data_IF_921137905697
#
_entry.id   IF_921137905697
#
_cell.length_a   1.000
_cell.length_b   1.000
_cell.length_c   1.000
_cell.angle_alpha   90.00
_cell.angle_beta   90.00
_cell.angle_gamma   90.00
#
_symmetry.space_group_name_H-M   'P 1'
#
loop_
_entity.id
_entity.type
_entity.pdbx_description
1 polymer ?
#
# COMPACT_ATOMS: atom_id res chain seq x y z
N UNK A 1 -49.02 55.97 -33.10
CA UNK A 1 -49.02 54.67 -32.00
C UNK A 1 -47.82 53.71 -32.63
N UNK A 2 -46.74 53.88 -31.50
CA UNK A 2 -45.95 52.71 -32.19
C UNK A 2 -45.43 51.39 -31.00
N UNK A 3 -45.04 50.52 -32.11
CA UNK A 3 -45.02 49.25 -31.17
C UNK A 3 -43.60 49.05 -30.82
N UNK A 4 -43.46 49.05 -29.28
CA UNK A 4 -42.55 48.48 -28.70
C UNK A 4 -41.82 47.19 -28.59
N UNK A 5 -40.99 47.04 -29.46
CA UNK A 5 -39.90 45.91 -29.65
C UNK A 5 -39.03 45.32 -28.48
N UNK A 6 -39.16 44.20 -27.90
CA UNK A 6 -39.35 43.71 -26.78
C UNK A 6 -37.81 42.57 -27.00
N UNK A 7 -36.84 43.14 -27.25
CA UNK A 7 -35.55 42.33 -27.03
C UNK A 7 -35.60 41.42 -26.56
N UNK A 8 -35.90 40.13 -26.52
CA UNK A 8 -35.39 38.89 -25.41
C UNK A 8 -33.94 38.60 -25.66
N UNK A 9 -32.95 38.65 -24.72
CA UNK A 9 -31.85 38.27 -24.39
C UNK A 9 -31.86 37.06 -23.93
N UNK A 10 -30.80 36.13 -25.06
CA UNK A 10 -30.88 35.19 -24.48
C UNK A 10 -29.32 34.67 -23.44
N UNK A 11 -29.88 34.61 -22.42
CA UNK A 11 -28.85 34.29 -21.11
C UNK A 11 -28.32 32.56 -22.10
N UNK A 12 -27.25 32.52 -22.51
CA UNK A 12 -26.90 31.49 -22.87
C UNK A 12 -25.85 30.93 -21.43
N UNK A 13 -26.58 29.97 -20.14
CA UNK A 13 -26.27 29.24 -19.29
C UNK A 13 -25.26 28.29 -19.43
N UNK A 14 -23.65 28.95 -19.67
CA UNK A 14 -22.84 27.68 -19.98
C UNK A 14 -22.52 27.33 -18.35
N UNK A 15 -22.94 26.04 -18.75
CA UNK A 15 -22.54 25.16 -17.22
C UNK A 15 -21.20 24.18 -17.68
N UNK A 16 -20.49 24.55 -16.74
CA UNK A 16 -19.01 23.97 -17.10
C UNK A 16 -19.46 22.58 -16.50
N UNK A 17 -19.48 21.64 -16.82
CA UNK A 17 -19.38 20.41 -16.61
C UNK A 17 -18.07 19.74 -16.19
N UNK A 18 -17.94 20.27 -14.55
CA UNK A 18 -16.78 19.66 -14.05
C UNK A 18 -16.51 18.15 -14.02
N UNK A 19 -16.19 17.52 -14.92
CA UNK A 19 -15.76 16.60 -15.27
C UNK A 19 -15.11 15.62 -13.84
N UNK A 20 -15.19 14.37 -13.34
CA UNK A 20 -14.58 13.91 -12.16
C UNK A 20 -13.45 13.88 -12.44
N UNK A 21 -12.93 14.74 -11.08
CA UNK A 21 -10.99 14.70 -10.82
C UNK A 21 -10.77 13.49 -10.85
N UNK A 22 -9.68 13.07 -11.93
CA UNK A 22 -9.23 12.01 -12.22
C UNK A 22 -8.05 12.11 -10.62
N UNK A 23 -8.39 11.31 -9.48
CA UNK A 23 -7.36 11.58 -8.73
C UNK A 23 -6.13 10.86 -9.62
N UNK A 24 -4.83 11.72 -10.01
CA UNK A 24 -3.50 11.66 -9.98
C UNK A 24 -3.15 10.56 -9.15
N UNK A 25 -2.65 9.59 -9.74
CA UNK A 25 -1.53 8.52 -8.95
C UNK A 25 -0.78 9.80 -7.90
N UNK A 26 -1.32 9.40 -6.54
CA UNK A 26 0.13 10.34 -6.09
C UNK A 26 1.39 9.64 -6.07
N UNK A 27 2.47 11.07 -6.70
CA UNK A 27 3.53 10.30 -7.13
C UNK A 27 4.19 10.51 -5.59
N UNK A 28 4.40 9.06 -5.40
CA UNK A 28 5.29 8.39 -4.78
C UNK A 28 7.09 8.56 -4.55
N UNK A 29 7.50 8.46 -3.28
CA UNK A 29 9.14 9.19 -3.92
C UNK A 29 9.61 7.29 -3.88
N UNK A 30 10.96 7.62 -4.97
CA UNK A 30 11.59 6.61 -5.09
C UNK A 30 12.54 6.40 -4.08
N UNK A 31 12.69 5.04 -4.02
CA UNK A 31 13.39 4.85 -3.10
C UNK A 31 14.10 3.33 -3.03
N UNK A 32 14.89 3.11 -1.69
CA UNK A 32 15.32 2.00 -1.45
C UNK A 32 14.71 1.29 -0.61
N UNK A 33 14.09 -0.33 -0.43
CA UNK A 33 13.59 -0.86 0.22
C UNK A 33 14.76 -1.89 1.26
N UNK A 34 14.97 -1.92 2.65
CA UNK A 34 15.97 -2.41 3.18
C UNK A 34 15.18 -3.18 4.30
N UNK A 35 15.47 -4.93 3.89
CA UNK A 35 14.62 -5.99 4.78
C UNK A 35 16.09 -6.59 5.72
N UNK A 36 16.80 -6.17 6.89
CA UNK A 36 17.86 -6.71 7.20
C UNK A 36 17.15 -7.90 8.66
N UNK A 37 18.04 -8.30 8.86
CA UNK A 37 18.37 -9.65 9.95
C UNK A 37 19.42 -8.93 10.63
N UNK A 38 19.37 -7.94 11.67
CA UNK A 38 20.54 -7.66 12.70
C UNK A 38 21.25 -8.45 13.56
N UNK A 39 20.81 -9.49 13.63
CA UNK A 39 21.37 -10.62 14.45
C UNK A 39 22.08 -11.51 14.00
N UNK A 40 21.72 -11.74 12.51
CA UNK A 40 22.86 -12.00 11.15
C UNK A 40 23.71 -11.43 10.53
N UNK A 41 23.29 -10.26 10.33
CA UNK A 41 23.73 -9.11 9.72
C UNK A 41 23.57 -9.56 7.96
N UNK A 42 22.19 -10.47 7.94
CA UNK A 42 22.12 -10.22 6.58
C UNK A 42 20.75 -9.56 5.85
N UNK A 43 20.86 -9.15 4.72
CA UNK A 43 19.91 -8.06 4.38
C UNK A 43 19.75 -8.28 2.76
N UNK A 44 18.28 -7.83 2.55
CA UNK A 44 18.00 -7.75 1.17
C UNK A 44 17.29 -6.20 0.75
N UNK A 45 17.95 -6.00 -0.68
CA UNK A 45 17.98 -4.11 -0.82
C UNK A 45 16.84 -4.59 -2.12
N UNK A 46 15.78 -3.42 -2.17
CA UNK A 46 15.27 -3.61 -3.37
C UNK A 46 14.85 -2.04 -3.67
N UNK A 47 15.23 -1.93 -4.86
CA UNK A 47 15.22 -0.30 -5.39
C UNK A 47 13.26 -0.09 -5.84
N UNK A 48 12.36 0.99 -5.39
CA UNK A 48 11.38 1.16 -6.04
C UNK A 48 11.21 2.57 -6.32
N UNK A 49 10.41 2.20 -7.67
CA UNK A 49 10.10 3.43 -8.89
C UNK A 49 8.92 3.95 -7.62
N UNK A 50 8.80 5.14 -8.01
CA UNK A 50 7.46 6.62 -7.35
C UNK A 50 6.58 5.83 -7.71
N UNK A 51 5.56 5.12 -6.14
CA UNK A 51 4.02 4.86 -6.35
C UNK A 51 3.96 3.59 -6.51
N UNK A 52 5.57 2.74 -6.68
CA UNK A 52 5.76 1.40 -6.70
C UNK A 52 4.99 0.62 -5.68
N UNK A 53 3.98 -0.49 -5.88
CA UNK A 53 3.46 -1.14 -4.78
C UNK A 53 4.39 -2.34 -4.47
N UNK A 54 5.18 -2.42 -3.20
CA UNK A 54 5.62 -3.78 -2.43
C UNK A 54 4.23 -4.34 -1.29
N UNK A 55 4.35 -5.54 -1.63
CA UNK A 55 3.71 -6.40 -0.37
C UNK A 55 4.72 -7.66 -0.02
N UNK A 56 3.89 -7.55 1.19
CA UNK A 56 4.11 -8.92 2.27
C UNK A 56 3.25 -9.59 2.35
N UNK A 57 3.49 -10.98 2.00
CA UNK A 57 2.57 -12.47 1.49
C UNK A 57 2.82 -13.19 2.84
N UNK A 58 1.52 -13.22 3.46
CA UNK A 58 1.80 -14.54 4.21
C UNK A 58 0.68 -15.03 4.95
N UNK A 59 1.00 -16.71 5.34
CA UNK A 59 -0.33 -17.46 6.28
C UNK A 59 -0.21 -16.54 7.77
N UNK A 60 -1.81 -16.28 7.84
CA UNK A 60 -1.58 -15.63 9.52
C UNK A 60 -1.34 -16.66 10.61
N UNK A 61 -0.66 -17.04 11.05
CA UNK A 61 -0.18 -17.80 12.38
C UNK A 61 -1.37 -18.35 13.09
N UNK A 62 -2.30 -17.74 13.26
CA UNK A 62 -3.31 -18.40 14.29
C UNK A 62 -4.60 -18.68 13.71
N UNK A 63 -4.76 -18.06 12.50
CA UNK A 63 -6.02 -17.87 11.43
C UNK A 63 -5.66 -19.02 10.56
N UNK A 64 -4.22 -19.06 10.39
CA UNK A 64 -3.62 -19.92 8.84
C UNK A 64 -4.73 -19.22 7.79
N UNK A 65 -5.03 -18.44 7.55
CA UNK A 65 -5.30 -18.02 6.38
C UNK A 65 -4.70 -16.69 5.45
N UNK A 66 -4.41 -16.88 4.71
CA UNK A 66 -3.88 -16.01 3.83
C UNK A 66 -3.87 -14.15 3.96
N UNK A 67 -2.71 -13.83 4.10
CA UNK A 67 -3.10 -12.33 3.85
C UNK A 67 -1.57 -11.55 2.84
N UNK A 68 -2.00 -10.46 2.08
CA UNK A 68 -1.21 -9.83 1.38
C UNK A 68 -1.60 -8.51 1.92
N UNK A 69 -0.18 -7.70 2.65
CA UNK A 69 -0.42 -6.79 3.07
C UNK A 69 0.69 -5.74 1.77
N UNK A 70 -0.15 -4.62 1.42
CA UNK A 70 0.19 -3.88 0.12
C UNK A 70 0.90 -2.49 0.66
N UNK A 71 1.87 -2.08 0.36
CA UNK A 71 2.62 -0.83 0.92
C UNK A 71 2.80 -0.34 -0.19
N UNK A 72 3.31 1.24 0.01
CA UNK A 72 3.90 2.21 -0.76
C UNK A 72 4.28 3.33 -0.41
N UNK A 73 5.68 3.78 -1.09
CA UNK A 73 6.51 5.14 -0.21
C UNK A 73 5.57 6.24 -0.36
N UNK A 74 5.29 6.81 0.63
CA UNK A 74 4.63 8.46 0.58
C UNK A 74 5.54 8.92 -0.02
N UNK A 75 5.22 10.53 -0.25
CA UNK A 75 6.45 11.78 -0.86
C UNK A 75 7.33 11.49 0.01
N UNK A 76 7.32 11.96 1.23
CA UNK A 76 8.17 11.70 1.96
C UNK A 76 9.29 11.10 2.23
N UNK A 77 9.42 9.52 1.85
CA UNK A 77 9.78 8.24 1.75
C UNK A 77 9.59 7.14 3.11
N UNK A 78 8.54 7.35 3.61
CA UNK A 78 7.89 6.58 4.16
C UNK A 78 6.88 5.34 4.02
N UNK A 79 7.10 4.12 4.52
CA UNK A 79 6.44 3.48 4.00
C UNK A 79 4.77 3.80 4.54
N UNK A 80 4.17 3.21 3.80
CA UNK A 80 2.33 3.46 4.09
C UNK A 80 1.55 2.33 3.64
N UNK A 81 0.99 1.19 4.44
CA UNK A 81 0.14 0.24 4.50
C UNK A 81 -1.26 0.45 3.61
N UNK A 82 -1.16 0.34 2.53
CA UNK A 82 -2.21 0.86 1.82
C UNK A 82 -3.62 -0.23 1.65
N UNK A 83 -2.92 -1.61 1.55
CA UNK A 83 -4.28 -2.07 1.49
C UNK A 83 -4.37 -3.41 2.45
N UNK A 84 -4.68 -4.17 2.77
CA UNK A 84 -5.06 -5.34 3.46
C UNK A 84 -5.82 -6.32 1.93
N UNK A 85 -5.25 -7.61 2.22
CA UNK A 85 -6.10 -8.28 1.55
C UNK A 85 -6.20 -9.84 2.22
N UNK A 86 -7.49 -10.24 2.81
CA UNK A 86 -7.95 -11.89 3.10
C UNK A 86 -8.90 -12.27 2.63
N UNK A 87 -8.99 -13.36 2.80
CA UNK A 87 -10.63 -14.04 2.93
C UNK A 87 -11.15 -14.59 4.06
N UNK A 88 -10.33 -13.97 5.39
CA UNK A 88 -10.88 -14.71 6.43
C UNK A 88 -11.24 -12.90 7.37
N UNK A 89 -12.70 -13.24 7.74
CA UNK A 89 -13.04 -12.12 8.64
C UNK A 89 -12.25 -11.86 10.11
N UNK A 90 -12.45 -12.84 10.74
CA UNK A 90 -11.12 -12.97 11.85
C UNK A 90 -9.84 -12.20 11.78
N UNK A 91 -8.91 -12.37 10.46
CA UNK A 91 -7.64 -11.88 10.17
C UNK A 91 -8.60 -10.73 10.02
N UNK A 92 -9.48 -10.23 9.18
CA UNK A 92 -10.05 -8.51 9.13
C UNK A 92 -10.31 -7.68 9.89
N UNK A 93 -10.85 -8.77 11.07
CA UNK A 93 -11.07 -7.63 12.37
C UNK A 93 -10.00 -7.75 12.98
N UNK A 94 -8.89 -8.59 13.05
CA UNK A 94 -7.43 -8.44 13.93
C UNK A 94 -6.58 -6.96 12.99
N UNK A 95 -6.96 -6.60 11.87
CA UNK A 95 -6.54 -5.53 11.56
C UNK A 95 -7.70 -4.30 11.56
N UNK A 96 -8.74 -4.22 12.65
CA UNK A 96 -9.61 -3.37 12.70
C UNK A 96 -10.24 -3.09 11.65
N UNK A 97 -10.50 -3.88 10.79
CA UNK A 97 -11.58 -3.71 9.29
C UNK A 97 -12.60 -4.81 9.33
N UNK A 98 -13.82 -3.83 9.27
CA UNK A 98 -15.53 -3.86 10.05
C UNK A 98 -16.56 -4.43 8.90
N UNK A 99 -15.80 -3.88 7.60
CA UNK A 99 -16.27 -4.03 6.23
C UNK A 99 -16.12 -4.82 5.29
N UNK A 100 -17.60 -5.75 4.72
CA UNK A 100 -17.36 -7.00 3.69
C UNK A 100 -16.33 -6.83 2.80
N UNK A 101 -16.01 -7.71 2.15
CA UNK A 101 -14.79 -7.82 1.30
C UNK A 101 -13.98 -8.33 1.41
N UNK A 102 -12.67 -8.93 0.71
CA UNK A 102 -11.49 -9.55 0.89
C UNK A 102 -10.18 -8.54 0.69
N UNK A 103 -10.69 -7.74 -0.28
CA UNK A 103 -9.11 -6.34 -0.38
C UNK A 103 -10.00 -4.96 0.58
N UNK A 104 -9.45 -4.33 1.60
CA UNK A 104 -9.65 -3.37 2.27
C UNK A 104 -8.41 -1.84 2.14
N UNK A 105 -8.93 -0.83 1.47
CA UNK A 105 -7.92 0.37 1.56
C UNK A 105 -7.48 0.53 2.79
N UNK A 106 -6.50 0.89 3.08
CA UNK A 106 -5.86 1.67 4.38
C UNK A 106 -4.87 2.87 4.52
N UNK A 107 -4.69 3.42 5.31
CA UNK A 107 -4.17 4.81 5.21
C UNK A 107 -2.72 4.70 6.65
N UNK A 108 -1.87 3.99 6.85
CA UNK A 108 -1.53 3.63 8.02
C UNK A 108 -0.33 4.19 7.75
N UNK A 109 0.81 5.00 8.16
CA UNK A 109 2.01 5.35 8.05
C UNK A 109 3.18 4.93 8.58
N UNK A 110 3.90 4.37 8.99
CA UNK A 110 5.02 3.64 9.58
C UNK A 110 6.47 3.55 9.27
N UNK A 111 7.33 4.35 10.47
CA UNK A 111 8.80 4.37 9.76
C UNK A 111 9.65 3.52 9.88
N UNK A 112 9.17 1.89 10.65
CA UNK A 112 9.58 0.68 10.28
C UNK A 112 8.54 -0.24 10.26
N UNK A 113 8.99 -1.20 9.59
CA UNK A 113 7.96 -2.99 10.14
C UNK A 113 9.07 -4.13 10.72
N UNK A 114 8.91 -4.32 11.93
CA UNK A 114 9.50 -5.37 12.19
C UNK A 114 8.36 -7.15 12.41
N UNK A 115 9.20 -7.86 11.22
CA UNK A 115 8.90 -9.25 11.50
C UNK A 115 9.68 -10.27 12.43
N UNK A 116 8.66 -11.18 12.83
CA UNK A 116 9.34 -12.53 12.91
C UNK A 116 9.39 -13.36 11.74
N UNK A 117 11.01 -14.14 11.91
CA UNK A 117 10.47 -15.32 10.83
C UNK A 117 9.51 -16.27 11.17
N UNK A 118 8.38 -17.14 10.89
CA UNK A 118 7.73 -17.98 11.05
C UNK A 118 7.81 -19.16 10.52
N UNK A 119 8.36 -20.47 10.27
CA UNK A 119 8.34 -21.28 9.34
C UNK A 119 6.62 -22.20 9.70
N UNK A 120 6.40 -22.17 8.18
CA UNK A 120 5.05 -22.96 7.67
C UNK A 120 3.91 -21.20 7.79
N UNK A 121 4.66 -20.24 7.45
CA UNK A 121 3.91 -18.83 7.18
C UNK A 121 3.90 -18.52 6.04
N UNK A 122 5.09 -18.93 5.16
CA UNK A 122 5.56 -18.79 3.95
C UNK A 122 5.83 -17.29 3.89
N UNK A 123 6.40 -17.01 4.58
CA UNK A 123 6.31 -15.21 4.48
C UNK A 123 7.31 -14.90 3.79
N UNK A 124 6.72 -13.80 3.00
CA UNK A 124 7.41 -13.42 1.41
C UNK A 124 7.68 -11.80 0.86
N UNK A 125 8.17 -10.80 0.46
CA UNK A 125 8.22 -10.06 0.01
C UNK A 125 8.32 -9.80 -1.23
N UNK A 126 7.47 -9.13 -2.14
CA UNK A 126 7.47 -8.82 -3.51
C UNK A 126 7.64 -7.48 -3.66
N UNK A 127 8.41 -6.94 -4.43
CA UNK A 127 9.25 -5.91 -4.61
C UNK A 127 10.02 -5.73 -5.99
N UNK A 128 9.82 -4.69 -6.60
CA UNK A 128 10.53 -4.43 -8.03
C UNK A 128 10.93 -5.69 -8.53
N UNK A 129 9.12 -6.40 -8.94
CA UNK A 129 9.54 -7.29 -9.79
C UNK A 129 10.26 -8.55 -9.33
N UNK A 130 11.00 -8.57 -8.35
CA UNK A 130 11.28 -9.77 -7.39
C UNK A 130 9.95 -10.27 -6.60
N UNK A 131 10.20 -11.63 -5.78
CA UNK A 131 9.87 -12.27 -4.84
C UNK A 131 10.78 -12.95 -4.02
N UNK A 132 10.99 -12.83 -2.83
CA UNK A 132 11.69 -13.65 -2.20
C UNK A 132 11.39 -13.99 -0.85
N UNK A 133 11.34 -14.75 -0.18
CA UNK A 133 11.08 -15.44 1.18
C UNK A 133 12.12 -15.03 2.33
N UNK A 134 11.18 -14.81 3.11
CA UNK A 134 12.25 -14.32 4.22
C UNK A 134 13.08 -15.36 5.02
N UNK A 135 12.46 -16.64 4.89
CA UNK A 135 13.85 -17.10 4.53
C UNK A 135 15.07 -17.34 4.52
N UNK A 136 15.15 -16.41 3.40
CA UNK A 136 16.69 -16.34 2.79
C UNK A 136 17.83 -15.39 3.86
N UNK A 137 17.13 -14.53 4.85
CA UNK A 137 17.67 -13.72 5.27
C UNK A 137 18.09 -14.29 6.32
N UNK A 138 17.04 -15.47 7.86
CA UNK A 138 17.41 -16.02 8.39
C UNK A 138 16.58 -17.17 9.40
N UNK A 139 16.86 -17.54 10.21
CA UNK A 139 16.22 -18.93 10.61
C UNK A 139 14.47 -18.48 11.26
N UNK A 140 13.80 -20.01 11.65
CA UNK A 140 12.60 -19.24 12.13
C UNK A 140 13.07 -18.95 14.04
N UNK A 141 12.28 -17.67 14.49
CA UNK A 141 12.05 -16.71 15.44
C UNK A 141 13.23 -15.69 15.13
N UNK A 142 13.89 -15.76 14.25
CA UNK A 142 14.94 -14.55 13.98
C UNK A 142 13.92 -13.13 13.89
N UNK A 143 14.37 -11.83 14.50
CA UNK A 143 13.91 -10.55 14.13
C UNK A 143 14.06 -9.97 12.80
N UNK A 144 13.48 -10.01 11.65
CA UNK A 144 13.46 -8.44 10.19
C UNK A 144 13.40 -7.32 10.98
N UNK A 145 13.89 -6.55 10.20
CA UNK A 145 13.16 -4.97 10.48
C UNK A 145 13.56 -4.43 8.98
N UNK A 146 12.20 -4.17 8.15
CA UNK A 146 11.83 -3.46 7.07
C UNK A 146 11.68 -1.86 7.38
N UNK A 147 12.77 -1.19 6.75
CA UNK A 147 12.93 0.11 6.49
C UNK A 147 12.90 0.88 5.02
N UNK A 148 12.53 1.82 4.68
CA UNK A 148 12.51 2.44 3.38
C UNK A 148 13.70 4.05 3.73
N UNK A 149 14.71 4.03 2.41
CA UNK A 149 15.76 5.25 2.09
C UNK A 149 15.02 5.94 1.45
N UNK A 150 14.95 7.08 1.22
CA UNK A 150 14.74 7.83 0.22
C UNK A 150 16.20 7.91 -0.73
N UNK A 151 15.72 8.21 -1.80
CA UNK A 151 16.77 8.38 -3.18
C UNK A 151 17.26 9.65 -3.46
#
# INVERSE_FOLDING_TARGET
MSPRSRTFALLALLVAMAGPARAEPSRGASGELVVENPERGTSLRVRLRPGEVFSVVYQHSIYEQPVIEDFVLDEGGRIVLRAVTSPSAAVREYFGITSAGERHAMARPMSEIVFRIATGTAQRLRAGGVERSFLELGEHGDRLVMRAHPS
#
